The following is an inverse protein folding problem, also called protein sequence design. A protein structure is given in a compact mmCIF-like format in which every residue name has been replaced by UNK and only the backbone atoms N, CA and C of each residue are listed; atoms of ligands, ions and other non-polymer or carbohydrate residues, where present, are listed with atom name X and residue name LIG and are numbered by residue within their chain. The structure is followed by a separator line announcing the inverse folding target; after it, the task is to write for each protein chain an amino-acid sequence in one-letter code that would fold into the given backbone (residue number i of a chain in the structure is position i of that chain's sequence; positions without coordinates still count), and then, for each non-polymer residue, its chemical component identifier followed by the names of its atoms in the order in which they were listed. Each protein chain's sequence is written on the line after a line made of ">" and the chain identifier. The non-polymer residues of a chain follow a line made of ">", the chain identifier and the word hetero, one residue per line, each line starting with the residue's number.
data_IF_260772769491
#
_entry.id   IF_260772769491
#
_cell.length_a   1.000
_cell.length_b   1.000
_cell.length_c   1.000
_cell.angle_alpha   90.00
_cell.angle_beta   90.00
_cell.angle_gamma   90.00
#
_symmetry.space_group_name_H-M   'P 1'
#
loop_
_entity.id
_entity.type
_entity.pdbx_description
1 polymer ?
#
# COMPACT_ATOMS: atom_id res chain seq x y z
N UNK A 1 15.36 10.77 -6.88
CA UNK A 1 13.81 11.55 -6.71
C UNK A 1 12.34 10.79 -7.28
N UNK A 2 11.37 10.57 -6.73
CA UNK A 2 10.41 9.64 -7.02
C UNK A 2 9.16 10.82 -7.60
N UNK A 3 8.60 10.63 -8.49
CA UNK A 3 7.44 11.34 -8.82
C UNK A 3 6.06 10.38 -8.99
N UNK A 4 5.30 11.13 -9.32
CA UNK A 4 3.81 10.62 -9.14
C UNK A 4 3.77 9.54 -10.18
N UNK A 5 4.38 9.50 -12.00
CA UNK A 5 4.25 8.43 -12.69
C UNK A 5 5.36 7.53 -12.27
N UNK A 6 6.13 7.21 -11.38
CA UNK A 6 6.66 5.98 -10.87
C UNK A 6 5.95 5.24 -9.82
N UNK A 7 4.68 5.49 -9.54
CA UNK A 7 3.88 4.66 -8.83
C UNK A 7 2.54 3.53 -9.69
N UNK A 8 1.98 4.77 -10.60
CA UNK A 8 1.97 3.69 -12.38
C UNK A 8 2.77 3.16 -12.45
N UNK A 9 4.12 3.33 -13.38
CA UNK A 9 4.77 2.42 -13.61
C UNK A 9 5.57 1.32 -12.61
N UNK A 10 4.91 1.21 -11.23
CA UNK A 10 5.29 0.34 -10.57
C UNK A 10 4.40 -0.50 -10.57
N UNK A 11 2.96 -0.01 -10.70
CA UNK A 11 1.89 -0.90 -11.02
C UNK A 11 2.03 -1.83 -11.78
N UNK A 12 2.60 -1.28 -13.28
CA UNK A 12 2.55 -2.17 -14.66
C UNK A 12 3.83 -2.92 -14.42
N UNK A 13 4.51 -2.36 -13.47
CA UNK A 13 5.84 -4.13 -13.57
C UNK A 13 4.85 -4.58 -12.20
N UNK A 14 4.34 -4.39 -10.91
CA UNK A 14 3.74 -5.53 -10.32
C UNK A 14 2.48 -6.26 -10.74
N UNK A 15 1.80 -5.63 -11.64
CA UNK A 15 0.96 -6.44 -12.72
C UNK A 15 1.70 -7.87 -13.66
N UNK A 16 2.89 -7.52 -13.90
CA UNK A 16 3.91 -8.14 -14.87
C UNK A 16 4.34 -9.56 -13.80
N UNK A 17 4.72 -9.00 -12.37
CA UNK A 17 5.33 -10.56 -11.71
C UNK A 17 5.53 -12.02 -11.57
N UNK A 18 5.93 -12.67 -11.77
CA UNK A 18 5.69 -14.15 -11.58
C UNK A 18 5.60 -14.36 -10.27
N UNK A 19 5.60 -14.26 -9.12
CA UNK A 19 5.78 -14.26 -7.93
C UNK A 19 4.46 -13.72 -7.26
N UNK A 20 4.35 -13.65 -5.72
CA UNK A 20 3.38 -12.49 -4.92
C UNK A 20 4.03 -11.92 -4.50
N UNK A 21 3.34 -10.66 -4.52
CA UNK A 21 3.57 -9.32 -4.13
C UNK A 21 2.96 -9.11 -3.21
N UNK A 22 3.61 -8.35 -1.69
CA UNK A 22 3.10 -7.82 -0.64
C UNK A 22 3.63 -6.34 -0.80
N UNK A 23 2.40 -4.87 -0.60
CA UNK A 23 2.96 -3.80 -0.94
C UNK A 23 2.21 -3.09 0.34
N UNK A 24 3.25 -2.74 1.33
CA UNK A 24 2.89 -1.56 2.25
C UNK A 24 2.82 0.04 1.65
N UNK A 25 2.32 0.94 2.15
CA UNK A 25 1.72 2.24 1.83
C UNK A 25 0.78 3.51 2.10
N UNK A 26 1.11 4.12 2.76
CA UNK A 26 0.46 5.34 3.05
C UNK A 26 -0.78 5.41 2.19
N UNK A 27 -2.12 5.23 3.11
CA UNK A 27 -3.50 5.03 2.78
C UNK A 27 -3.69 6.90 2.11
N UNK A 28 -4.40 7.01 0.52
CA UNK A 28 -4.31 8.09 -0.12
C UNK A 28 -5.31 7.78 -1.26
N UNK A 29 -5.99 8.59 -1.27
CA UNK A 29 -6.79 8.70 -2.38
C UNK A 29 -6.34 8.28 -3.84
N UNK A 30 -5.50 8.63 -4.28
CA UNK A 30 -4.44 8.77 -5.63
C UNK A 30 -4.01 7.20 -5.66
N UNK A 31 -3.32 6.74 -4.13
CA UNK A 31 -2.84 5.24 -4.48
C UNK A 31 -3.92 4.28 -4.79
N UNK A 32 -5.14 4.37 -4.64
CA UNK A 32 -6.36 2.74 -4.47
C UNK A 32 -6.56 3.60 -6.14
N UNK A 33 -6.04 4.53 -7.62
CA UNK A 33 -6.12 4.99 -8.36
C UNK A 33 -5.17 4.54 -9.37
N UNK A 34 -3.96 4.51 -8.62
CA UNK A 34 -2.42 3.53 -9.43
C UNK A 34 -2.81 2.17 -9.20
N UNK A 35 -3.31 2.17 -7.99
CA UNK A 35 -2.80 -0.03 -7.88
C UNK A 35 -4.55 -0.86 -7.70
N UNK A 36 -5.46 0.44 -8.45
CA UNK A 36 -6.84 -0.37 -8.19
C UNK A 36 -7.19 -1.53 -9.28
N UNK A 37 -6.09 -2.72 -9.70
CA UNK A 37 -6.17 -3.52 -10.12
C UNK A 37 -5.63 -4.37 -9.04
N UNK A 38 -5.32 -4.17 -7.93
CA UNK A 38 -4.80 -5.47 -6.95
C UNK A 38 -5.87 -5.01 -5.49
N UNK A 39 -5.66 -6.31 -4.46
CA UNK A 39 -6.49 -6.34 -3.51
C UNK A 39 -5.78 -5.49 -2.62
N UNK A 40 -6.69 -4.91 -1.22
CA UNK A 40 -6.66 -3.33 -0.47
C UNK A 40 -6.57 -4.31 0.58
N UNK A 41 -6.30 -3.98 1.92
CA UNK A 41 -6.63 -4.03 3.37
C UNK A 41 -6.12 -2.88 4.16
N UNK A 42 -7.28 -1.96 4.31
CA UNK A 42 -6.81 -0.85 5.09
C UNK A 42 -6.28 -1.25 6.54
N UNK A 43 -5.34 -0.57 7.26
CA UNK A 43 -4.83 -1.03 8.71
C UNK A 43 -4.74 0.00 8.89
N UNK A 44 -5.26 0.28 10.07
CA UNK A 44 -4.91 1.29 11.07
C UNK A 44 -3.62 1.60 11.70
N UNK A 45 -2.87 1.92 12.00
CA UNK A 45 -0.88 2.61 12.79
C UNK A 45 -1.50 3.52 13.45
N UNK A 46 -1.02 3.58 14.33
CA UNK A 46 -0.78 4.83 15.53
C UNK A 46 0.87 4.91 15.44
N UNK A 47 1.60 5.67 14.71
CA UNK A 47 3.06 6.04 14.38
C UNK A 47 2.70 7.14 15.00
N UNK A 48 3.67 7.34 16.00
CA UNK A 48 4.38 8.62 16.62
C UNK A 48 5.55 9.32 15.67
N UNK A 49 5.67 9.88 14.90
CA UNK A 49 6.94 10.85 14.35
C UNK A 49 7.59 11.93 15.15
N UNK A 50 8.23 11.64 15.64
CA UNK A 50 9.18 12.52 16.99
C UNK A 50 8.52 13.32 17.66
N UNK A 51 8.93 14.26 18.37
CA UNK A 51 8.24 14.78 19.59
C UNK A 51 7.14 15.33 19.58
N UNK A 52 6.80 15.09 18.58
CA UNK A 52 5.46 15.90 17.92
C UNK A 52 3.73 15.21 18.44
N UNK A 53 2.74 15.61 18.16
CA UNK A 53 1.80 14.68 18.25
C UNK A 53 1.73 13.65 17.11
N UNK A 54 1.06 12.69 17.51
CA UNK A 54 0.64 11.30 16.84
C UNK A 54 -0.26 11.78 15.76
N UNK A 55 0.26 12.11 14.60
CA UNK A 55 -0.49 11.78 13.56
C UNK A 55 -1.85 10.51 12.99
N UNK A 56 -2.67 10.41 13.13
CA UNK A 56 -3.71 9.31 12.67
C UNK A 56 -2.94 9.18 11.13
N UNK A 57 -2.22 7.73 10.79
CA UNK A 57 -1.65 7.74 9.73
C UNK A 57 -2.51 5.95 9.30
N UNK A 58 -3.48 6.16 8.10
CA UNK A 58 -4.02 4.57 7.64
C UNK A 58 -3.06 4.23 6.92
N UNK A 59 -2.45 3.12 6.68
CA UNK A 59 -1.79 2.34 5.83
C UNK A 59 -3.06 1.43 5.02
N UNK A 60 -2.08 1.07 3.69
CA UNK A 60 -3.10 0.37 3.03
C UNK A 60 -2.16 -0.51 2.64
N UNK A 61 -2.16 -2.06 2.73
CA UNK A 61 -1.55 -2.86 2.78
C UNK A 61 -2.36 -3.76 1.17
N UNK A 62 -1.78 -3.77 -0.05
CA UNK A 62 -1.55 -3.97 -1.59
C UNK A 62 -0.71 -5.29 -1.64
N UNK A 63 -1.95 -5.91 -2.20
CA UNK A 63 -1.72 -7.84 -2.51
C UNK A 63 -2.07 -8.47 -3.89
N UNK A 64 -0.95 -9.47 -4.58
CA UNK A 64 -1.09 -9.88 -5.84
C UNK A 64 -2.63 -10.97 -5.53
N UNK A 65 -2.52 -11.62 -4.37
CA UNK A 65 -3.01 -12.80 -4.10
C UNK A 65 -4.25 -12.55 -2.65
N UNK A 66 -5.23 -13.39 -2.77
CA UNK A 66 -6.13 -13.70 -1.49
C UNK A 66 -4.66 -14.26 -0.40
N UNK A 67 -4.99 -12.64 0.12
CA UNK A 67 -3.99 -12.97 1.95
C UNK A 67 -5.00 -13.95 2.94
N UNK A 68 -4.49 -15.14 3.34
CA UNK A 68 -5.43 -16.06 4.63
C UNK A 68 -5.01 -15.22 5.65
N UNK A 69 -5.62 -13.68 5.84
CA UNK A 69 -5.91 -13.18 7.40
C UNK A 69 -6.01 -13.81 8.39
N UNK A 70 -5.51 -15.39 8.73
CA UNK A 70 -5.45 -15.58 10.22
C UNK A 70 -4.67 -15.03 10.99
N UNK A 71 -5.32 -13.80 11.77
CA UNK A 71 -5.50 -13.34 12.79
C UNK A 71 -5.48 -14.90 13.71
N UNK A 72 -4.49 -15.41 14.40
CA UNK A 72 -4.37 -16.12 15.68
C UNK A 72 -5.50 -15.57 16.98
#
# INVERSE_FOLDING_TARGET
>A
MFSLEDFSRMADILAGIKGAFVLSINERPEVREWFGAFRFQSVRLKYTVGDGAAKPAEELIISSRKAAWRLL
#
